data_IF_567003001999
#
_entry.id   IF_567003001999
#
_cell.length_a   1.000
_cell.length_b   1.000
_cell.length_c   1.000
_cell.angle_alpha   90.00
_cell.angle_beta   90.00
_cell.angle_gamma   90.00
#
_symmetry.space_group_name_H-M   'P 1'
#
loop_
_entity.id
_entity.type
_entity.pdbx_description
1 polymer ?
#
# COMPACT_ATOMS: atom_id res chain seq x y z
N UNK A 1 -33.15 8.95 -10.02
CA UNK A 1 -33.06 7.82 -9.76
C UNK A 1 -31.38 7.68 -10.63
N UNK A 2 -30.44 7.20 -9.92
CA UNK A 2 -28.92 6.84 -10.77
C UNK A 2 -28.77 5.39 -11.32
N UNK A 3 -28.91 4.92 -12.28
CA UNK A 3 -29.08 3.84 -13.19
C UNK A 3 -27.86 3.40 -12.57
N UNK A 4 -26.98 1.98 -12.79
CA UNK A 4 -25.72 0.89 -12.34
C UNK A 4 -24.84 0.88 -13.78
N UNK A 5 -23.74 0.98 -13.76
CA UNK A 5 -22.97 0.85 -14.66
C UNK A 5 -22.13 0.09 -14.09
N UNK A 6 -21.63 -1.04 -15.29
CA UNK A 6 -20.72 -2.04 -15.14
C UNK A 6 -19.57 -1.30 -15.23
N UNK A 7 -18.30 -2.24 -15.36
CA UNK A 7 -17.15 -1.96 -15.63
C UNK A 7 -16.84 -0.96 -17.00
N UNK A 8 -18.07 -1.08 -17.77
CA UNK A 8 -17.71 -0.56 -19.32
C UNK A 8 -19.05 0.20 -19.53
N UNK A 9 -19.62 0.80 -18.11
CA UNK A 9 -20.73 2.10 -18.16
C UNK A 9 -21.83 1.70 -18.65
N UNK A 10 -22.47 0.30 -18.99
CA UNK A 10 -23.59 0.03 -19.28
C UNK A 10 -24.45 -0.06 -18.31
N UNK A 11 -26.00 0.07 -17.86
CA UNK A 11 -27.13 0.13 -17.24
C UNK A 11 -27.51 -0.98 -16.96
N UNK A 12 -27.25 -1.94 -15.66
CA UNK A 12 -27.61 -3.24 -15.20
C UNK A 12 -28.11 -3.29 -14.12
N UNK A 13 -28.99 -2.21 -13.63
CA UNK A 13 -30.24 -2.21 -12.80
C UNK A 13 -30.53 -1.23 -11.98
N UNK A 14 -31.42 -1.42 -11.31
CA UNK A 14 -31.29 -0.29 -9.97
C UNK A 14 -31.97 -1.11 -8.55
N UNK A 15 -31.54 -0.29 -7.49
CA UNK A 15 -30.98 -1.13 -6.20
C UNK A 15 -32.10 -0.54 -5.07
N UNK A 16 -32.93 -1.45 -3.99
CA UNK A 16 -33.76 -0.95 -3.28
C UNK A 16 -33.06 -1.21 -1.96
N UNK A 17 -32.85 -0.39 -0.82
CA UNK A 17 -31.92 -0.42 0.61
C UNK A 17 -33.15 -0.60 1.28
N UNK A 18 -33.43 -1.70 2.19
CA UNK A 18 -33.38 -1.54 3.30
C UNK A 18 -32.91 -1.43 4.26
N UNK A 19 -33.03 -0.48 5.45
CA UNK A 19 -32.08 0.01 6.39
C UNK A 19 -32.02 -0.81 7.19
N UNK A 20 -31.19 -1.97 7.94
CA UNK A 20 -30.68 -2.69 9.04
C UNK A 20 -31.36 -2.71 10.47
N UNK A 21 -30.86 -0.96 10.79
CA UNK A 21 -31.09 -0.45 11.82
C UNK A 21 -31.89 0.64 12.01
N UNK A 22 -32.71 0.62 12.97
CA UNK A 22 -33.62 2.04 12.92
C UNK A 22 -33.52 3.02 14.20
N UNK A 23 -32.40 1.99 15.64
CA UNK A 23 -32.70 2.78 16.38
C UNK A 23 -30.44 3.10 16.14
N UNK A 24 -30.96 4.60 17.04
CA UNK A 24 -29.38 5.16 17.49
C UNK A 24 -28.47 4.37 18.68
N UNK A 25 -29.19 3.99 19.43
CA UNK A 25 -28.69 3.17 20.67
C UNK A 25 -28.17 1.74 20.22
N UNK A 26 -28.15 1.31 18.83
CA UNK A 26 -26.98 0.45 18.02
C UNK A 26 -25.92 0.70 17.55
N UNK A 27 -25.82 1.91 17.23
CA UNK A 27 -24.96 2.81 16.39
C UNK A 27 -23.63 3.01 17.32
N UNK A 28 -23.90 3.24 18.95
CA UNK A 28 -22.86 3.41 19.46
C UNK A 28 -22.32 2.53 19.93
N UNK A 29 -23.15 1.23 20.51
CA UNK A 29 -22.93 -0.04 20.23
C UNK A 29 -21.92 -0.99 19.55
N UNK A 30 -22.12 -0.91 18.45
CA UNK A 30 -21.86 -1.07 16.78
C UNK A 30 -20.17 -0.79 16.73
N UNK A 31 -20.23 0.91 17.13
CA UNK A 31 -19.39 1.35 17.15
C UNK A 31 -18.29 0.99 17.79
N UNK A 32 -18.71 0.52 20.00
CA UNK A 32 -17.65 -0.15 20.46
C UNK A 32 -16.92 -1.51 19.75
N UNK A 33 -17.99 -2.10 18.98
CA UNK A 33 -17.50 -3.50 18.49
C UNK A 33 -17.06 -3.29 17.57
N UNK A 34 -16.74 -2.73 16.31
CA UNK A 34 -16.16 -2.45 16.02
C UNK A 34 -14.65 -2.24 16.03
N UNK A 35 -14.43 -1.40 17.20
CA UNK A 35 -13.12 -0.75 17.75
C UNK A 35 -12.24 -2.57 18.36
N UNK A 36 -13.28 -3.17 19.10
CA UNK A 36 -12.78 -4.60 19.95
C UNK A 36 -12.29 -6.07 18.65
N UNK A 37 -13.52 -5.92 16.86
CA UNK A 37 -13.85 -6.50 16.04
C UNK A 37 -13.62 -6.06 14.63
N UNK A 38 -12.75 -4.89 14.35
CA UNK A 38 -12.80 -4.43 13.57
C UNK A 38 -13.50 -5.27 12.09
N UNK A 39 -12.49 -6.61 12.06
CA UNK A 39 -13.15 -7.28 10.67
C UNK A 39 -14.33 -7.50 10.40
N UNK A 40 -15.19 -7.47 11.77
CA UNK A 40 -16.87 -7.43 11.65
C UNK A 40 -17.39 -6.88 10.23
N UNK A 41 -16.37 -5.81 9.72
CA UNK A 41 -16.92 -5.53 8.21
C UNK A 41 -17.28 -5.93 7.24
N UNK A 42 -16.94 -7.21 7.69
CA UNK A 42 -17.40 -8.03 6.10
C UNK A 42 -18.33 -8.46 6.37
N UNK A 43 -18.87 -8.62 7.53
CA UNK A 43 -20.50 -9.17 7.81
C UNK A 43 -21.66 -7.85 7.85
N UNK A 44 -21.03 -7.12 7.50
CA UNK A 44 -22.06 -5.76 8.37
C UNK A 44 -21.71 -5.15 6.91
N UNK A 45 -23.08 -4.02 6.77
CA UNK A 45 -22.82 -2.78 5.96
C UNK A 45 -22.42 -1.49 6.60
N UNK A 46 -21.19 -1.67 6.41
CA UNK A 46 -20.37 -0.56 6.79
C UNK A 46 -19.01 -0.40 6.08
N UNK A 47 -18.46 0.60 6.04
CA UNK A 47 -17.67 0.63 5.12
C UNK A 47 -16.25 0.41 6.23
N UNK A 48 -14.80 -0.57 5.06
CA UNK A 48 -13.25 -0.72 5.90
C UNK A 48 -13.08 0.49 6.40
N UNK A 49 -12.01 0.16 7.67
CA UNK A 49 -11.02 1.69 8.02
C UNK A 49 -9.85 0.51 7.76
N UNK A 50 -8.94 0.88 7.48
CA UNK A 50 -7.44 0.39 7.83
C UNK A 50 -7.51 -0.88 8.10
N UNK A 51 -7.35 -0.47 9.88
CA UNK A 51 -7.69 -1.76 11.15
C UNK A 51 -8.30 -2.57 10.50
N UNK A 52 -9.14 -2.55 9.94
CA UNK A 52 -10.43 -3.71 9.85
C UNK A 52 -9.98 -4.74 8.51
N UNK A 53 -8.98 -3.98 7.86
CA UNK A 53 -8.91 -4.78 6.43
C UNK A 53 -7.55 -5.36 6.86
N UNK A 54 -6.31 -4.73 7.73
CA UNK A 54 -5.52 -5.08 8.20
C UNK A 54 -5.65 -6.45 9.28
N UNK A 55 -6.59 -6.10 9.98
CA UNK A 55 -6.79 -7.40 11.28
C UNK A 55 -7.69 -8.82 10.61
N UNK A 56 -7.94 -8.68 9.69
CA UNK A 56 -8.90 -9.74 8.88
C UNK A 56 -7.73 -10.31 8.31
N UNK A 57 -6.75 -9.88 7.65
CA UNK A 57 -5.32 -10.51 6.83
C UNK A 57 -4.99 -11.10 8.27
N UNK A 58 -4.57 -10.47 9.26
CA UNK A 58 -3.90 -10.99 10.57
C UNK A 58 -4.53 -12.46 10.90
N UNK A 59 -5.88 -12.28 11.12
CA UNK A 59 -6.51 -13.76 11.38
C UNK A 59 -6.79 -14.60 10.39
N UNK A 60 -6.74 -14.15 9.18
CA UNK A 60 -6.32 -14.91 7.81
C UNK A 60 -4.85 -15.96 8.23
N UNK A 61 -4.42 -15.01 8.38
CA UNK A 61 -2.33 -15.74 8.76
C UNK A 61 -2.44 -16.06 9.29
N UNK A 62 -2.90 -15.87 10.43
CA UNK A 62 -2.73 -16.37 12.03
C UNK A 62 -1.23 -15.89 12.70
N UNK A 63 -1.09 -13.92 11.76
CA UNK A 63 0.28 -13.86 12.36
C UNK A 63 0.26 -12.21 11.80
N UNK A 64 0.99 -11.48 12.88
CA UNK A 64 1.02 -9.76 12.50
C UNK A 64 1.49 -10.12 10.70
N UNK A 65 0.84 -8.82 10.40
CA UNK A 65 1.40 -8.19 8.87
C UNK A 65 2.75 -7.72 8.90
N UNK A 66 3.70 -8.11 8.37
CA UNK A 66 5.53 -7.78 8.04
C UNK A 66 5.47 -7.79 7.05
N UNK A 67 6.65 -6.91 6.76
CA UNK A 67 7.75 -6.87 5.43
C UNK A 67 7.23 -8.52 4.91
N UNK A 68 7.92 -9.49 5.70
CA UNK A 68 7.84 -10.85 4.99
C UNK A 68 6.52 -11.51 4.70
N UNK A 69 5.04 -10.92 5.09
CA UNK A 69 4.10 -11.75 4.83
C UNK A 69 3.01 -10.50 4.17
N UNK A 70 3.55 -9.29 3.51
CA UNK A 70 2.65 -8.56 3.31
C UNK A 70 2.15 -8.65 1.46
N UNK A 71 3.10 -9.26 1.28
CA UNK A 71 2.41 -10.03 -0.33
C UNK A 71 1.33 -11.19 -0.29
N UNK A 72 1.17 -11.93 0.71
CA UNK A 72 0.24 -12.78 1.07
C UNK A 72 -0.94 -11.71 1.67
N UNK A 73 -1.16 -10.94 2.97
CA UNK A 73 -2.00 -10.21 3.18
C UNK A 73 -2.75 -9.62 1.83
N UNK A 74 -1.81 -8.80 0.96
CA UNK A 74 -2.37 -8.34 -0.42
C UNK A 74 -3.35 -9.53 -1.23
N UNK A 75 -2.80 -10.81 -1.65
CA UNK A 75 -3.51 -11.83 -2.09
C UNK A 75 -4.81 -12.33 -1.20
N UNK A 76 -4.84 -12.18 -0.20
CA UNK A 76 -6.26 -12.78 0.92
C UNK A 76 -7.28 -11.44 -0.12
N UNK A 77 -6.68 -9.93 0.29
CA UNK A 77 -7.64 -9.10 -0.14
C UNK A 77 -8.04 -9.21 -1.52
N UNK A 78 -6.97 -9.69 -2.32
CA UNK A 78 -7.28 -9.80 -4.19
C UNK A 78 -7.07 -11.45 -4.52
N UNK A 79 -8.02 -12.21 -4.00
CA UNK A 79 -8.00 -13.46 -3.62
C UNK A 79 -7.97 -13.91 -5.62
N UNK A 80 -7.24 -14.78 -5.95
CA UNK A 80 -7.30 -15.55 -7.17
C UNK A 80 -6.76 -17.06 -6.96
N UNK A 81 -6.90 -17.87 -8.02
CA UNK A 81 -6.24 -18.86 -7.60
C UNK A 81 -5.23 -19.52 -7.13
N UNK A 82 -5.56 -20.29 -5.98
CA UNK A 82 -4.12 -20.53 -5.09
C UNK A 82 -3.97 -19.99 -3.79
N UNK A 83 -4.71 -18.25 -3.71
CA UNK A 83 -4.76 -17.76 -2.17
C UNK A 83 -5.30 -18.50 -0.96
N UNK A 84 -4.41 -18.19 -0.04
CA UNK A 84 -5.49 -18.34 1.05
C UNK A 84 -7.03 -18.13 1.10
N UNK A 85 -7.97 -18.84 2.07
CA UNK A 85 -9.33 -18.37 1.51
C UNK A 85 -9.45 -17.31 3.03
N UNK A 86 -9.95 -16.52 2.62
CA UNK A 86 -10.66 -15.44 4.02
C UNK A 86 -11.37 -16.15 5.03
N UNK A 87 -10.57 -16.28 6.58
CA UNK A 87 -11.41 -16.60 7.49
C UNK A 87 -12.68 -15.94 7.61
N UNK A 88 -12.90 -14.61 7.38
CA UNK A 88 -14.25 -14.01 7.44
C UNK A 88 -14.82 -13.19 6.01
N UNK A 89 -15.29 -14.44 4.70
CA UNK A 89 -15.41 -13.33 3.54
C UNK A 89 -16.36 -12.44 3.75
N UNK A 90 -16.16 -11.48 2.83
CA UNK A 90 -17.46 -10.23 2.58
C UNK A 90 -18.67 -10.79 2.42
N UNK A 91 -19.73 -10.77 2.61
CA UNK A 91 -21.06 -11.09 2.36
C UNK A 91 -21.11 -10.55 1.02
N UNK A 92 -20.49 -9.17 0.40
CA UNK A 92 -21.05 -8.58 -0.71
C UNK A 92 -19.16 -7.96 -1.03
N UNK A 93 -19.18 -8.31 -2.52
CA UNK A 93 -18.00 -7.59 -3.05
C UNK A 93 -17.46 -5.95 -1.95
N UNK A 94 -16.62 -6.21 -1.55
CA UNK A 94 -16.33 -4.62 -1.35
C UNK A 94 -15.50 -3.70 -2.44
N UNK A 95 -16.56 -2.88 -3.14
CA UNK A 95 -16.25 -1.92 -4.29
C UNK A 95 -15.12 -1.37 -3.97
N UNK A 96 -13.87 -0.68 -5.02
CA UNK A 96 -13.25 0.78 -5.02
C UNK A 96 -12.25 1.46 -3.90
N UNK A 97 -12.03 0.56 -3.29
CA UNK A 97 -11.00 0.66 -2.38
C UNK A 97 -9.24 0.02 -2.37
N UNK A 98 -9.16 -0.58 -3.55
CA UNK A 98 -8.08 -1.57 -3.62
C UNK A 98 -6.85 -0.10 -3.44
N UNK A 99 -6.67 0.49 -4.38
CA UNK A 99 -5.52 2.03 -3.98
C UNK A 99 -5.37 1.88 -2.47
N UNK A 100 -6.81 1.76 -1.46
CA UNK A 100 -6.37 2.50 -0.29
C UNK A 100 -5.88 1.41 0.84
N UNK A 101 -6.46 -0.24 0.52
CA UNK A 101 -5.92 -1.24 0.71
C UNK A 101 -4.12 -1.44 0.99
N UNK A 102 -3.99 -1.20 -0.65
CA UNK A 102 -2.27 -1.22 -0.36
C UNK A 102 -1.62 -0.32 0.61
N UNK A 103 -2.24 1.05 0.42
CA UNK A 103 -2.09 1.76 1.44
C UNK A 103 -1.71 1.80 2.99
N UNK A 104 -2.52 0.84 3.59
CA UNK A 104 -2.92 0.56 4.81
C UNK A 104 -2.24 -0.48 5.04
N UNK A 105 -2.09 -1.68 4.27
CA UNK A 105 -1.10 -2.92 4.35
C UNK A 105 0.72 -2.40 4.17
N UNK A 106 0.81 -1.33 3.45
CA UNK A 106 1.78 -0.40 3.03
C UNK A 106 2.48 0.24 5.13
N UNK A 107 1.27 1.07 5.49
CA UNK A 107 1.67 1.11 6.27
C UNK A 107 1.37 0.78 7.91
N UNK A 108 1.12 -0.61 8.11
CA UNK A 108 1.28 -1.39 8.76
C UNK A 108 2.94 -2.24 8.41
N UNK A 109 3.16 -2.26 7.67
CA UNK A 109 4.72 -3.17 7.33
C UNK A 109 5.26 -2.05 8.32
N UNK A 110 5.32 -0.63 7.73
CA UNK A 110 5.79 0.19 8.71
C UNK A 110 5.82 0.50 10.20
N UNK A 111 4.39 0.34 10.94
CA UNK A 111 4.25 -0.29 11.97
C UNK A 111 5.02 -0.75 12.33
N UNK A 112 4.96 -2.18 12.21
CA UNK A 112 5.96 -3.69 12.43
C UNK A 112 6.87 -3.56 12.54
N UNK A 113 7.40 -2.68 11.40
CA UNK A 113 9.29 -2.33 11.47
C UNK A 113 9.60 -1.47 12.45
N UNK A 114 8.84 -0.64 13.32
CA UNK A 114 8.89 0.18 14.13
C UNK A 114 8.73 1.80 13.68
N UNK A 115 8.52 2.02 12.62
CA UNK A 115 7.91 3.30 11.97
C UNK A 115 6.26 3.37 12.61
N UNK A 116 5.88 4.31 13.59
CA UNK A 116 4.74 5.00 13.95
C UNK A 116 3.94 5.50 13.04
N UNK A 117 3.07 5.25 13.07
CA UNK A 117 1.74 6.69 12.34
C UNK A 117 1.85 7.87 13.06
N UNK A 118 2.11 8.46 12.70
CA UNK A 118 2.08 10.34 13.25
C UNK A 118 0.42 10.47 13.31
N UNK A 119 0.03 10.85 14.82
CA UNK A 119 -0.59 11.31 15.09
C UNK A 119 -1.49 12.85 14.45
N UNK A 120 -2.70 12.70 14.83
CA UNK A 120 -3.34 14.15 13.92
C UNK A 120 -3.39 14.91 15.16
N UNK A 121 -3.29 16.31 14.93
CA UNK A 121 -3.64 17.10 15.74
C UNK A 121 -5.31 17.84 16.19
N UNK A 122 -6.08 18.58 16.41
CA UNK A 122 -6.86 19.61 16.51
C UNK A 122 -7.15 20.06 15.47
N UNK A 123 -6.93 20.35 14.35
CA UNK A 123 -6.99 20.77 13.06
C UNK A 123 -6.85 19.82 11.55
N UNK A 124 -6.59 17.83 11.92
CA UNK A 124 -5.95 17.13 11.11
C UNK A 124 -5.01 17.41 10.68
N UNK A 125 -3.84 18.23 10.74
CA UNK A 125 -2.67 18.07 10.88
C UNK A 125 -1.69 17.09 11.34
N UNK A 126 -1.30 16.33 10.47
CA UNK A 126 0.21 15.57 11.39
C UNK A 126 0.86 16.23 12.49
N UNK A 127 0.78 15.87 13.63
CA UNK A 127 1.93 16.22 14.61
C UNK A 127 3.73 15.46 14.00
N UNK A 128 4.43 16.32 13.62
CA UNK A 128 5.75 16.09 13.39
C UNK A 128 6.36 15.51 14.17
N UNK A 129 6.67 14.16 14.07
CA UNK A 129 6.92 13.40 14.87
C UNK A 129 8.45 12.17 14.51
N UNK A 130 9.38 11.63 14.98
CA UNK A 130 10.48 11.11 14.49
C UNK A 130 10.70 10.22 15.41
N UNK A 131 10.98 9.02 14.89
CA UNK A 131 10.46 8.14 13.80
C UNK A 131 9.13 8.00 13.67
N UNK A 132 8.23 8.31 12.32
CA UNK A 132 7.37 7.95 12.14
C UNK A 132 7.00 8.33 10.45
N UNK A 133 5.66 8.06 9.84
CA UNK A 133 4.88 8.21 9.00
C UNK A 133 3.60 8.85 8.75
N UNK A 134 3.44 9.11 7.47
CA UNK A 134 1.84 10.00 7.26
C UNK A 134 1.53 9.34 6.25
N UNK A 135 -0.09 8.77 6.18
CA UNK A 135 -0.65 8.12 4.92
C UNK A 135 -1.44 9.79 4.32
N UNK A 136 -0.65 10.01 3.15
CA UNK A 136 -0.91 11.41 2.59
C UNK A 136 -2.91 11.05 2.07
N UNK A 137 -3.44 10.07 2.06
CA UNK A 137 -5.10 10.27 1.53
C UNK A 137 -5.90 10.46 2.91
N UNK A 138 -5.07 10.67 4.45
CA UNK A 138 -6.07 10.93 5.72
C UNK A 138 -5.94 12.36 6.03
N UNK A 139 -6.83 13.00 6.46
CA UNK A 139 -6.81 14.76 7.23
C UNK A 139 -6.83 15.63 6.26
N UNK A 140 -6.08 16.42 6.56
CA UNK A 140 -6.11 17.26 5.33
C UNK A 140 -4.69 16.84 3.86
N UNK A 141 -4.21 15.97 4.44
CA UNK A 141 -2.70 15.62 3.37
C UNK A 141 -3.67 15.28 1.95
N UNK A 142 -4.80 14.88 1.58
CA UNK A 142 -5.84 14.58 0.25
C UNK A 142 -4.77 15.61 -0.68
N UNK A 143 -5.18 17.03 -0.64
CA UNK A 143 -4.68 17.26 -1.54
C UNK A 143 -2.80 16.69 -1.81
N UNK A 144 -1.77 16.37 -1.18
CA UNK A 144 -0.73 16.58 -1.62
C UNK A 144 -0.57 15.03 -2.12
N UNK A 145 -1.78 14.44 -2.58
CA UNK A 145 -1.58 12.72 -3.05
C UNK A 145 -1.00 12.64 -4.37
N UNK A 146 -0.49 14.25 -4.98
CA UNK A 146 0.25 14.06 -6.53
C UNK A 146 1.69 13.53 -6.16
N UNK A 147 1.93 13.65 -4.75
CA UNK A 147 3.49 13.17 -4.01
C UNK A 147 3.60 11.91 -3.68
N UNK A 148 2.97 11.27 -3.81
CA UNK A 148 2.74 9.96 -3.35
C UNK A 148 1.47 9.57 -2.05
N UNK A 149 1.91 7.72 -1.84
CA UNK A 149 0.88 7.56 -0.97
C UNK A 149 0.79 8.08 0.75
N UNK A 150 2.41 7.86 0.64
CA UNK A 150 2.93 7.80 2.34
C UNK A 150 4.02 8.46 2.46
N UNK A 151 4.36 9.38 3.29
CA UNK A 151 5.37 10.47 3.20
C UNK A 151 6.42 9.83 4.43
N UNK A 152 7.48 9.48 4.69
CA UNK A 152 8.78 9.37 6.12
C UNK A 152 9.36 10.76 6.06
N UNK A 153 9.75 11.79 7.28
CA UNK A 153 10.28 12.50 7.57
C UNK A 153 11.93 11.74 7.59
N UNK A 154 12.87 12.05 6.91
CA UNK A 154 14.62 11.89 6.55
C UNK A 154 14.78 13.09 6.09
N UNK A 155 16.40 12.91 5.95
CA UNK A 155 17.38 13.80 5.39
C UNK A 155 17.70 13.26 4.22
N UNK A 156 18.30 13.94 2.87
CA UNK A 156 18.71 15.61 3.34
C UNK A 156 16.74 16.06 2.73
N UNK A 157 16.19 15.54 2.32
CA UNK A 157 14.70 15.65 1.62
C UNK A 157 13.51 14.27 2.47
N UNK A 158 12.54 14.75 2.87
CA UNK A 158 11.41 13.60 3.36
C UNK A 158 11.32 12.73 2.39
N UNK A 159 11.35 11.55 2.19
CA UNK A 159 11.16 10.09 1.48
C UNK A 159 9.19 10.45 1.23
N UNK A 160 9.40 9.99 0.29
CA UNK A 160 7.80 9.68 -0.36
C UNK A 160 8.02 8.20 -1.13
N UNK A 161 6.84 7.72 -0.73
CA UNK A 161 6.58 5.94 -0.93
C UNK A 161 5.41 6.15 -1.57
N UNK A 162 5.80 5.30 -2.95
CA UNK A 162 4.98 5.52 -3.83
C UNK A 162 4.10 3.96 -3.73
N UNK A 163 2.58 3.73 -3.24
CA UNK A 163 2.46 2.06 -3.07
C UNK A 163 1.02 1.83 -4.48
N UNK A 164 1.54 0.89 -5.02
CA UNK A 164 1.31 0.62 -6.57
C UNK A 164 0.35 -0.87 -6.25
N UNK A 165 -0.59 -1.16 -6.99
CA UNK A 165 -1.30 -2.61 -7.33
C UNK A 165 -0.27 -3.40 -8.77
N UNK A 166 -0.61 -4.36 -8.55
CA UNK A 166 -0.47 -4.99 -9.55
C UNK A 166 0.40 -4.53 -11.37
N UNK A 167 -0.60 -3.83 -11.76
CA UNK A 167 -0.03 -2.90 -13.50
C UNK A 167 0.46 -1.65 -12.76
N UNK A 168 1.98 -1.71 -13.30
CA UNK A 168 2.89 -0.77 -13.09
C UNK A 168 2.83 0.58 -14.25
N UNK A 169 2.75 0.05 -15.59
CA UNK A 169 2.53 0.52 -16.78
C UNK A 169 3.38 1.55 -16.95
N UNK A 170 2.16 2.86 -16.60
CA UNK A 170 3.05 4.16 -16.64
C UNK A 170 2.82 5.30 -15.47
N UNK A 171 1.97 4.78 -13.76
CA UNK A 171 1.90 5.18 -12.42
C UNK A 171 2.90 5.37 -11.60
N UNK A 172 4.06 4.77 -11.72
CA UNK A 172 5.35 4.91 -11.26
C UNK A 172 5.86 6.30 -11.52
N UNK A 173 5.69 6.57 -12.62
CA UNK A 173 6.57 7.30 -13.79
C UNK A 173 5.92 9.32 -13.63
N UNK A 174 4.72 9.20 -13.02
CA UNK A 174 3.63 10.30 -12.13
C UNK A 174 3.81 10.64 -10.94
N UNK A 175 4.34 9.96 -9.87
CA UNK A 175 4.17 10.13 -8.32
C UNK A 175 5.88 10.75 -7.91
N UNK A 176 6.93 10.63 -8.75
CA UNK A 176 8.35 11.37 -7.81
C UNK A 176 8.82 11.86 -9.10
N UNK A 177 8.02 13.71 -8.73
CA UNK A 177 8.79 14.42 -9.48
C UNK A 177 9.77 15.36 -8.62
N UNK A 178 11.15 15.02 -8.79
CA UNK A 178 12.29 15.53 -8.40
C UNK A 178 12.27 15.49 -6.68
N UNK A 179 11.48 14.74 -6.38
CA UNK A 179 11.65 14.25 -4.66
C UNK A 179 11.94 12.70 -5.09
N UNK A 180 12.80 12.86 -3.62
CA UNK A 180 13.25 11.25 -3.54
C UNK A 180 12.22 10.13 -2.97
N UNK A 181 12.17 9.21 -3.69
CA UNK A 181 11.15 8.18 -3.34
C UNK A 181 11.12 6.52 -3.41
N UNK A 182 10.30 5.87 -3.03
CA UNK A 182 10.43 4.67 -3.26
C UNK A 182 9.34 3.59 -4.20
N UNK A 183 9.25 2.99 -4.15
CA UNK A 183 8.18 2.36 -4.95
C UNK A 183 7.75 0.92 -3.48
N UNK A 184 6.63 1.22 -3.39
CA UNK A 184 6.36 0.15 -2.76
C UNK A 184 5.13 -0.93 -3.66
N UNK A 185 5.10 -2.15 -4.09
CA UNK A 185 4.34 -2.70 -4.67
C UNK A 185 4.26 -4.08 -4.80
N UNK A 186 3.02 -4.66 -5.38
CA UNK A 186 2.53 -5.85 -5.21
C UNK A 186 2.99 -6.31 -6.89
N UNK A 187 3.43 -6.25 -7.55
CA UNK A 187 3.96 -6.08 -8.85
C UNK A 187 3.74 -7.61 -9.57
N UNK A 188 3.00 -7.74 -10.70
CA UNK A 188 3.01 -9.18 -11.24
C UNK A 188 3.57 -9.46 -12.84
N UNK A 189 4.10 -8.33 -13.00
CA UNK A 189 4.50 -8.38 -14.72
C UNK A 189 6.20 -7.97 -14.60
N UNK A 190 7.00 -8.76 -14.50
CA UNK A 190 8.31 -8.57 -14.34
C UNK A 190 9.19 -7.89 -15.67
N UNK A 191 8.13 -8.11 -16.39
CA UNK A 191 8.26 -7.25 -18.00
C UNK A 191 9.09 -6.02 -17.95
N UNK A 192 8.13 -5.40 -17.29
CA UNK A 192 8.15 -3.68 -16.84
C UNK A 192 9.22 -3.26 -16.62
N UNK A 193 10.27 -4.13 -15.97
CA UNK A 193 11.15 -3.35 -14.81
C UNK A 193 12.47 -3.76 -15.65
N UNK A 194 13.06 -4.59 -16.55
CA UNK A 194 14.47 -5.04 -17.39
C UNK A 194 14.85 -4.30 -18.09
N UNK A 195 14.14 -3.26 -18.54
CA UNK A 195 14.76 -2.79 -19.96
C UNK A 195 15.48 -1.55 -19.28
N UNK A 196 17.16 -1.72 -19.90
CA UNK A 196 17.61 -0.39 -19.71
C UNK A 196 17.25 1.37 -19.83
N UNK A 197 16.12 1.29 -20.75
CA UNK A 197 15.35 2.66 -20.68
C UNK A 197 14.09 2.77 -19.55
N UNK A 198 13.98 1.83 -19.10
CA UNK A 198 13.03 1.65 -18.04
C UNK A 198 13.47 1.95 -16.63
N UNK A 199 15.03 1.44 -16.41
CA UNK A 199 15.60 1.27 -15.44
C UNK A 199 16.02 3.05 -15.27
N UNK A 200 16.83 3.47 -15.88
CA UNK A 200 17.04 5.00 -16.81
C UNK A 200 16.15 6.01 -15.92
N UNK A 201 14.72 5.74 -16.52
CA UNK A 201 13.71 6.17 -16.34
C UNK A 201 13.66 6.74 -14.67
N UNK A 202 13.05 5.42 -14.23
CA UNK A 202 12.85 5.11 -12.49
C UNK A 202 13.92 6.01 -11.90
N UNK A 203 14.98 5.87 -12.32
CA UNK A 203 16.15 6.67 -11.28
C UNK A 203 16.11 8.30 -12.21
N UNK A 204 15.77 8.70 -13.28
CA UNK A 204 15.36 9.76 -13.52
C UNK A 204 14.12 10.54 -12.54
N UNK A 205 12.98 9.73 -12.27
CA UNK A 205 12.28 10.07 -11.46
C UNK A 205 13.02 10.15 -10.15
N UNK A 206 13.58 10.02 -9.61
CA UNK A 206 14.35 9.57 -8.29
C UNK A 206 13.95 8.62 -7.29
N UNK A 207 13.31 7.52 -7.81
CA UNK A 207 13.20 6.41 -7.13
C UNK A 207 14.91 5.89 -6.51
N UNK A 208 14.81 6.18 -5.02
CA UNK A 208 15.88 5.27 -4.41
C UNK A 208 16.05 3.61 -4.57
N UNK A 209 14.30 3.23 -4.57
CA UNK A 209 14.16 1.97 -4.35
C UNK A 209 12.80 1.38 -5.04
N UNK A 210 12.64 0.34 -5.36
CA UNK A 210 11.24 -0.56 -5.75
C UNK A 210 11.36 -1.42 -5.22
N UNK A 211 10.43 -2.11 -4.12
CA UNK A 211 10.04 -2.85 -3.65
C UNK A 211 8.84 -3.93 -4.10
N UNK A 212 9.05 -5.32 -4.54
CA UNK A 212 8.08 -5.92 -5.14
C UNK A 212 8.37 -7.10 -4.54
N UNK A 213 7.40 -8.22 -4.92
CA UNK A 213 7.32 -9.37 -4.47
C UNK A 213 8.42 -10.38 -4.74
N UNK A 214 8.72 -11.53 -3.70
CA UNK A 214 10.49 -12.32 -3.99
C UNK A 214 10.11 -12.96 -5.70
N UNK A 215 9.09 -13.39 -5.98
CA UNK A 215 8.70 -14.36 -7.32
C UNK A 215 8.93 -13.57 -8.29
N UNK A 216 8.90 -12.21 -8.82
CA UNK A 216 8.81 -10.54 -9.61
C UNK A 216 10.01 -10.44 -9.43
N UNK A 217 10.46 -9.65 -8.50
CA UNK A 217 11.84 -9.66 -7.96
C UNK A 217 13.03 -10.62 -8.45
N UNK A 218 13.08 -12.09 -8.06
CA UNK A 218 13.92 -13.25 -8.73
C UNK A 218 13.66 -12.86 -10.50
N UNK A 219 12.57 -12.94 -10.97
CA UNK A 219 12.49 -12.90 -12.13
C UNK A 219 12.99 -11.69 -12.70
N UNK A 220 12.96 -10.69 -12.22
CA UNK A 220 13.42 -9.71 -12.84
C UNK A 220 14.82 -9.36 -12.75
N UNK A 221 15.64 -10.28 -11.61
CA UNK A 221 17.11 -9.83 -11.54
C UNK A 221 18.09 -11.45 -12.09
N UNK A 222 16.92 -12.04 -12.35
CA UNK A 222 17.45 -13.44 -13.28
C UNK A 222 17.70 -12.78 -15.09
N UNK A 223 16.82 -11.66 -14.96
CA UNK A 223 16.28 -11.33 -16.71
C UNK A 223 17.58 -9.96 -16.68
N UNK A 224 17.97 -9.34 -15.72
CA UNK A 224 18.97 -8.33 -15.54
C UNK A 224 20.36 -9.10 -15.70
N UNK A 225 20.46 -10.12 -14.85
CA UNK A 225 21.75 -10.84 -15.25
C UNK A 225 22.05 -11.38 -16.37
N UNK A 226 21.01 -12.09 -17.29
CA UNK A 226 21.55 -12.49 -17.94
C UNK A 226 21.38 -12.07 -19.19
N UNK A 227 20.96 -10.62 -19.20
CA UNK A 227 20.77 -9.18 -20.07
C UNK A 227 22.16 -8.57 -19.99
N UNK A 228 23.35 -8.89 -19.08
CA UNK A 228 24.37 -8.18 -18.82
C UNK A 228 23.67 -6.65 -18.31
N UNK A 229 22.83 -6.43 -17.61
CA UNK A 229 22.84 -5.22 -17.51
C UNK A 229 22.18 -4.75 -15.75
N UNK A 230 23.22 -5.61 -14.87
CA UNK A 230 23.39 -5.12 -13.63
C UNK A 230 23.57 -3.95 -13.33
N UNK A 231 24.29 -3.27 -14.19
CA UNK A 231 25.05 -1.64 -13.69
C UNK A 231 23.74 -0.88 -14.24
N UNK A 232 22.92 -1.35 -14.44
CA UNK A 232 21.94 -0.26 -14.58
C UNK A 232 20.63 -0.34 -13.44
N UNK A 233 21.03 -1.59 -13.09
CA UNK A 233 20.02 -2.02 -11.93
C UNK A 233 20.35 -1.67 -10.45
N UNK A 234 21.26 -0.20 -10.19
CA UNK A 234 21.66 0.45 -9.53
C UNK A 234 20.94 1.58 -9.07
N UNK A 235 20.56 2.28 -8.31
CA UNK A 235 20.31 3.49 -7.91
C UNK A 235 21.23 4.59 -7.76
N UNK A 236 21.06 5.85 -7.66
CA UNK A 236 22.13 7.42 -7.38
C UNK A 236 23.24 7.12 -6.35
N UNK A 237 22.68 6.26 -5.18
CA UNK A 237 23.84 6.07 -4.36
C UNK A 237 24.93 5.00 -4.68
N UNK A 238 24.48 4.00 -5.38
CA UNK A 238 24.82 2.54 -5.91
C UNK A 238 24.73 1.27 -5.29
N UNK A 239 23.48 1.38 -4.49
CA UNK A 239 22.47 0.51 -3.84
C UNK A 239 21.51 -0.18 -5.39
N UNK A 240 21.30 -1.29 -4.54
CA UNK A 240 20.13 -2.03 -6.03
C UNK A 240 19.05 -1.37 -5.61
N UNK A 241 18.36 -1.12 -6.77
CA UNK A 241 17.29 -0.46 -7.30
C UNK A 241 16.43 -1.21 -6.79
N UNK A 242 16.35 -2.55 -7.42
CA UNK A 242 14.82 -3.74 -6.79
C UNK A 242 15.19 -4.38 -5.97
N UNK A 243 14.45 -4.56 -5.04
CA UNK A 243 14.26 -5.06 -3.95
C UNK A 243 13.09 -5.82 -3.43
N UNK A 244 13.18 -7.45 -2.40
CA UNK A 244 12.17 -8.37 -2.38
C UNK A 244 11.22 -7.36 -1.41
N UNK A 245 10.35 -7.38 -1.34
CA UNK A 245 9.03 -6.89 -0.49
C UNK A 245 9.63 -7.17 1.21
N UNK A 246 10.45 -8.43 1.32
CA UNK A 246 10.99 -8.79 2.66
C UNK A 246 11.41 -7.86 3.37
N UNK A 247 12.65 -7.25 2.64
CA UNK A 247 13.58 -6.14 3.35
C UNK A 247 13.10 -4.70 3.44
N UNK A 248 11.63 -4.48 3.06
CA UNK A 248 11.29 -2.97 3.05
C UNK A 248 10.68 -2.31 4.56
N UNK A 249 10.64 -3.09 5.29
CA UNK A 249 10.44 -2.40 6.89
C UNK A 249 11.83 -2.56 7.52
N UNK A 250 12.47 -3.18 6.78
CA UNK A 250 14.38 -3.23 7.45
C UNK A 250 15.12 -1.92 7.14
N UNK A 251 14.80 -1.54 5.53
CA UNK A 251 14.91 -0.38 4.85
C UNK A 251 14.37 0.87 5.61
N UNK A 252 12.95 1.20 6.19
CA UNK A 252 12.43 2.16 6.17
C UNK A 252 12.77 2.70 7.42
N UNK A 253 12.90 1.92 8.64
CA UNK A 253 14.06 1.85 9.91
C UNK A 253 14.71 2.46 9.92
N UNK A 254 15.87 2.06 8.73
CA UNK A 254 17.49 3.04 8.77
C UNK A 254 17.24 4.25 8.36
N UNK A 255 16.10 4.01 7.28
CA UNK A 255 16.10 6.12 7.13
C UNK A 255 15.52 6.83 7.51
N UNK A 256 14.31 6.26 8.28
CA UNK A 256 13.57 7.15 9.13
C UNK A 256 13.92 7.90 10.54
N UNK A 257 14.04 9.40 10.28
CA UNK A 257 14.50 10.65 11.11
C UNK A 257 15.94 10.81 11.30
N UNK A 258 16.54 9.91 9.81
CA UNK A 258 18.11 9.95 9.48
C UNK A 258 18.08 10.21 7.71
N UNK A 259 18.83 9.63 7.33
CA UNK A 259 19.60 10.29 6.18
C UNK A 259 18.72 8.81 5.08
N UNK A 260 18.24 9.11 3.68
CA UNK A 260 18.13 8.50 2.62
C UNK A 260 19.11 8.17 2.30
N UNK A 261 20.45 8.46 2.32
CA UNK A 261 21.46 8.14 1.44
C UNK A 261 22.17 6.55 2.45
N UNK A 262 21.24 6.33 2.94
CA UNK A 262 21.23 4.87 3.80
C UNK A 262 20.62 3.48 2.86
N UNK A 263 19.82 4.10 1.45
CA UNK A 263 18.98 3.38 1.31
C UNK A 263 19.50 2.61 -0.09
#
# INVERSE_FOLDING_TARGET
MAAFLDANFRAVGTWTSAALFTSPLNRAMLKRLLEYCPCLFTQIEVSPTARAVVHLCELTLGTRVDSSNVHDAFLIQHPRPGTPAMAYPPREAVRNIGGTIMEFLCSEVLASAGVPLMALDGDNWPRWQMPGHIIMNEGRMQALKAFGGILIPCAPTNLVISVKSEAARERLLYSSNSIEGVGFGFFNQPEEFWTSSRMALFKRMGFSAIYMPDATHSAVMARVVDDGRERHAVNLNGADLYRPLAQFGGDMRRVVGRSTLEL
#
